data_IF_378560148216
#
_entry.id   IF_378560148216
#
_cell.length_a   1.000
_cell.length_b   1.000
_cell.length_c   1.000
_cell.angle_alpha   90.00
_cell.angle_beta   90.00
_cell.angle_gamma   90.00
#
_symmetry.space_group_name_H-M   'P 1'
#
loop_
_entity.id
_entity.type
_entity.pdbx_description
1 polymer ?
#
# COMPACT_ATOMS: atom_id res chain seq x y z
N UNK A 1 -72.50 15.92 -34.76
CA UNK A 1 -70.84 16.51 -35.09
C UNK A 1 -70.61 16.94 -33.56
N UNK A 2 -69.62 16.03 -32.76
CA UNK A 2 -68.68 16.23 -31.75
C UNK A 2 -67.22 15.62 -31.40
N UNK A 3 -66.35 16.14 -31.48
CA UNK A 3 -64.97 14.90 -31.77
C UNK A 3 -64.71 15.62 -30.32
N UNK A 4 -64.59 14.27 -29.48
CA UNK A 4 -63.88 14.24 -27.88
C UNK A 4 -62.04 13.59 -28.59
N UNK A 5 -61.50 15.15 -28.52
CA UNK A 5 -59.77 14.36 -28.34
C UNK A 5 -59.72 14.36 -26.98
N UNK A 6 -58.82 13.13 -26.49
CA UNK A 6 -58.38 12.58 -25.61
C UNK A 6 -56.91 12.87 -25.93
N UNK A 7 -56.40 13.89 -24.98
CA UNK A 7 -55.28 14.46 -24.82
C UNK A 7 -54.49 13.47 -23.91
N UNK A 8 -53.37 12.29 -24.47
CA UNK A 8 -52.96 11.25 -23.28
C UNK A 8 -52.20 12.17 -22.89
N UNK A 9 -51.37 12.62 -21.50
CA UNK A 9 -50.68 12.92 -20.74
C UNK A 9 -49.54 11.96 -20.93
N UNK A 10 -48.43 11.90 -21.57
CA UNK A 10 -47.50 10.84 -21.18
C UNK A 10 -46.33 11.56 -20.75
N UNK A 11 -46.50 11.04 -19.65
CA UNK A 11 -45.76 11.28 -18.24
C UNK A 11 -44.21 10.33 -18.70
N UNK A 12 -43.39 11.33 -19.21
CA UNK A 12 -41.73 10.90 -19.28
C UNK A 12 -40.75 10.99 -17.74
N UNK A 13 -40.94 9.78 -17.25
CA UNK A 13 -39.88 9.63 -16.04
C UNK A 13 -38.57 9.89 -16.66
N UNK A 14 -38.15 10.85 -15.99
CA UNK A 14 -36.59 11.37 -16.57
C UNK A 14 -35.80 10.73 -14.89
N UNK A 15 -35.18 9.08 -15.73
CA UNK A 15 -33.81 9.31 -15.07
C UNK A 15 -32.92 9.86 -14.38
N UNK A 16 -33.05 10.56 -13.10
CA UNK A 16 -31.86 11.65 -12.75
C UNK A 16 -30.34 11.05 -12.55
N UNK A 17 -29.19 11.08 -13.70
CA UNK A 17 -28.21 10.85 -13.25
C UNK A 17 -27.31 10.51 -12.13
N UNK A 18 -27.49 12.09 -10.95
CA UNK A 18 -27.34 12.00 -9.83
C UNK A 18 -27.95 10.31 -9.17
N UNK A 19 -28.35 10.08 -9.12
CA UNK A 19 -29.08 8.56 -8.51
C UNK A 19 -28.14 7.45 -8.81
N UNK A 20 -28.43 7.58 -9.64
CA UNK A 20 -27.69 6.27 -10.34
C UNK A 20 -25.71 6.43 -10.53
N UNK A 21 -25.66 7.38 -10.02
CA UNK A 21 -24.13 7.76 -9.80
C UNK A 21 -23.71 7.56 -7.92
N UNK A 22 -25.03 7.84 -7.15
CA UNK A 22 -25.11 7.32 -6.06
C UNK A 22 -24.95 6.24 -5.61
N UNK A 23 -25.79 5.43 -6.28
CA UNK A 23 -25.49 3.88 -6.32
C UNK A 23 -24.58 3.31 -7.18
N UNK A 24 -24.18 3.83 -7.95
CA UNK A 24 -22.36 3.39 -8.00
C UNK A 24 -21.74 3.29 -7.12
N UNK A 25 -21.47 4.53 -6.25
CA UNK A 25 -20.44 4.66 -5.28
C UNK A 25 -20.77 3.58 -4.19
N UNK A 26 -22.00 3.45 -3.94
CA UNK A 26 -22.17 2.58 -2.94
C UNK A 26 -21.86 1.38 -2.96
N UNK A 27 -22.06 0.45 -4.59
CA UNK A 27 -21.21 -0.56 -4.82
C UNK A 27 -20.08 -0.64 -4.87
N UNK A 28 -18.95 0.33 -4.94
CA UNK A 28 -18.03 0.33 -5.40
C UNK A 28 -17.31 0.61 -3.91
N UNK A 29 -18.03 1.20 -2.67
CA UNK A 29 -17.39 0.74 -1.71
C UNK A 29 -17.27 -0.03 -1.15
N UNK A 30 -17.84 -1.07 -1.88
CA UNK A 30 -17.37 -2.86 -1.51
C UNK A 30 -16.77 -3.60 -2.29
N UNK A 31 -16.00 -3.08 -3.42
CA UNK A 31 -15.12 -3.18 -4.46
C UNK A 31 -13.78 -2.39 -3.53
N UNK A 32 -13.96 -1.57 -3.01
CA UNK A 32 -12.88 -0.87 -2.25
C UNK A 32 -11.93 -2.32 -0.86
N UNK A 33 -12.69 -2.80 -0.97
CA UNK A 33 -12.20 -4.02 0.24
C UNK A 33 -10.99 -4.59 0.06
N UNK A 34 -10.66 -4.74 -1.50
CA UNK A 34 -9.54 -4.98 -2.04
C UNK A 34 -8.40 -4.42 -1.82
N UNK A 35 -8.69 -2.75 -1.52
CA UNK A 35 -7.66 -1.90 -1.34
C UNK A 35 -7.24 -1.82 -0.06
N UNK A 36 -8.51 -1.39 1.08
CA UNK A 36 -8.32 -1.27 1.97
C UNK A 36 -6.99 -2.06 2.93
N UNK A 37 -6.60 -2.96 2.48
CA UNK A 37 -5.27 -3.80 2.97
C UNK A 37 -4.34 -3.10 3.12
N UNK A 38 -3.99 -2.51 2.34
CA UNK A 38 -2.51 -1.58 1.85
C UNK A 38 -3.15 -0.04 1.47
N UNK A 39 -4.50 0.29 1.30
CA UNK A 39 -4.31 1.90 1.34
C UNK A 39 -5.02 2.47 2.21
N UNK A 40 -4.82 4.23 2.49
CA UNK A 40 -5.86 4.60 2.88
C UNK A 40 -6.75 5.61 2.48
N UNK A 41 -7.63 6.12 2.73
CA UNK A 41 -8.70 7.71 2.64
C UNK A 41 -8.26 8.51 2.79
N UNK A 42 -7.19 8.39 4.29
CA UNK A 42 -7.10 9.85 4.86
C UNK A 42 -5.79 10.34 4.56
N UNK A 43 -5.67 11.68 4.04
CA UNK A 43 -4.55 12.14 3.95
C UNK A 43 -3.23 11.93 4.29
N UNK A 44 -2.29 11.17 3.88
CA UNK A 44 -0.80 11.29 4.23
C UNK A 44 -0.32 10.12 5.25
N UNK A 45 -1.65 9.61 5.17
CA UNK A 45 -1.84 8.05 5.92
C UNK A 45 -1.00 6.90 5.04
N UNK A 46 -0.43 6.65 5.01
CA UNK A 46 0.39 5.62 4.50
C UNK A 46 0.40 4.24 5.08
N UNK A 47 0.58 3.51 4.13
CA UNK A 47 0.53 1.73 4.62
C UNK A 47 1.46 0.77 4.19
N UNK A 48 1.31 -0.63 3.59
CA UNK A 48 1.40 -0.96 2.60
C UNK A 48 1.73 -0.15 1.40
N UNK A 49 0.84 -0.01 0.46
CA UNK A 49 0.59 1.80 -0.28
C UNK A 49 0.61 2.54 0.34
N UNK A 50 0.32 3.59 -0.44
CA UNK A 50 0.45 5.44 -0.56
C UNK A 50 -1.06 5.48 0.02
N UNK A 51 -1.55 6.88 0.43
CA UNK A 51 -2.38 6.95 0.92
C UNK A 51 -3.31 7.64 -0.89
N UNK A 52 -4.57 7.21 -1.09
CA UNK A 52 -5.48 7.57 -1.90
C UNK A 52 -5.76 8.77 -1.48
N UNK A 53 -5.94 9.71 -0.35
CA UNK A 53 -6.71 10.85 -0.47
C UNK A 53 -5.79 11.89 -1.65
N UNK A 54 -6.68 12.21 -2.58
CA UNK A 54 -6.55 13.95 -3.52
C UNK A 54 -5.92 12.69 -4.27
N UNK A 55 -6.60 11.41 -4.78
CA UNK A 55 -5.86 10.66 -6.02
C UNK A 55 -6.18 11.21 -7.64
N UNK A 56 -7.28 12.25 -7.81
CA UNK A 56 -7.58 12.54 -9.01
C UNK A 56 -6.28 13.94 -9.98
N UNK A 57 -5.84 13.73 -10.98
CA UNK A 57 -4.75 14.58 -11.59
C UNK A 57 -3.41 14.45 -10.86
N UNK A 58 -3.21 13.35 -9.86
CA UNK A 58 -1.79 13.18 -8.96
C UNK A 58 -0.73 12.52 -10.28
N UNK A 59 0.16 12.76 -10.15
CA UNK A 59 0.92 12.00 -11.02
C UNK A 59 1.54 10.71 -10.39
N UNK A 60 1.41 9.78 -11.10
CA UNK A 60 2.01 8.07 -10.39
C UNK A 60 3.55 8.41 -9.83
N UNK A 61 3.76 7.73 -8.70
CA UNK A 61 4.66 7.64 -8.17
C UNK A 61 5.01 9.24 -7.35
N UNK A 62 4.19 9.85 -7.35
CA UNK A 62 4.53 11.46 -6.99
C UNK A 62 4.20 11.30 -5.32
N UNK A 63 3.13 10.70 -4.55
CA UNK A 63 2.95 11.26 -3.10
C UNK A 63 4.21 11.61 -2.39
N UNK A 64 4.35 12.79 -1.86
CA UNK A 64 5.68 13.02 -1.59
C UNK A 64 5.80 12.37 0.15
N UNK A 65 4.78 11.86 0.71
CA UNK A 65 4.86 11.35 1.74
C UNK A 65 5.02 10.01 1.72
N UNK A 66 5.11 9.38 0.27
CA UNK A 66 5.27 7.95 0.25
C UNK A 66 6.38 7.94 -0.54
N UNK A 67 7.75 7.29 0.24
CA UNK A 67 9.32 7.22 -0.62
C UNK A 67 8.69 6.01 -1.38
N UNK A 68 8.23 4.48 -1.13
CA UNK A 68 8.44 3.17 -1.36
C UNK A 68 8.12 2.94 -2.24
N UNK A 69 7.80 3.66 -3.42
CA UNK A 69 7.37 3.34 -4.63
C UNK A 69 8.30 2.62 -6.11
N UNK A 70 7.86 1.87 -6.61
CA UNK A 70 9.00 1.05 -7.35
C UNK A 70 9.17 2.16 -8.66
N UNK A 71 10.61 1.91 -8.71
CA UNK A 71 11.50 3.39 -10.19
C UNK A 71 10.21 2.90 -11.34
N UNK A 72 10.11 1.37 -11.90
CA UNK A 72 8.53 1.66 -12.89
C UNK A 72 7.61 2.79 -12.81
N UNK A 73 7.10 2.02 -11.25
CA UNK A 73 5.98 3.64 -11.19
C UNK A 73 6.13 4.98 -11.20
N UNK A 74 7.44 5.63 -10.50
CA UNK A 74 8.22 6.57 -10.88
C UNK A 74 7.91 7.08 -12.03
N UNK A 75 8.81 6.80 -13.09
CA UNK A 75 9.58 6.99 -14.60
C UNK A 75 8.30 6.82 -15.07
N UNK A 76 7.12 6.08 -15.15
CA UNK A 76 5.70 5.94 -16.16
C UNK A 76 5.63 6.99 -16.75
N UNK A 77 5.53 8.16 -15.80
CA UNK A 77 4.72 9.45 -16.43
C UNK A 77 3.39 9.51 -16.67
N UNK A 78 3.14 8.76 -15.76
CA UNK A 78 1.12 8.69 -15.40
C UNK A 78 0.84 9.79 -14.70
N UNK A 79 0.22 10.36 -15.08
CA UNK A 79 -1.26 11.31 -14.45
C UNK A 79 -2.66 10.19 -13.99
N UNK A 80 -3.07 10.49 -12.92
CA UNK A 80 -4.01 9.71 -12.55
C UNK A 80 -5.70 10.38 -12.67
N UNK A 81 -6.04 10.15 -13.68
CA UNK A 81 -7.42 10.30 -13.87
C UNK A 81 -8.26 8.58 -14.27
N UNK A 82 -9.78 9.16 -14.85
CA UNK A 82 -10.61 8.04 -15.10
C UNK A 82 -10.17 7.00 -16.11
N UNK A 83 -9.75 7.43 -16.91
CA UNK A 83 -9.09 6.32 -17.75
C UNK A 83 -7.52 5.49 -17.72
N UNK A 84 -6.70 6.37 -16.97
CA UNK A 84 -5.40 5.43 -16.31
C UNK A 84 -5.90 4.56 -15.27
N UNK A 85 -6.61 5.28 -14.40
CA UNK A 85 -6.87 4.51 -13.26
C UNK A 85 -7.51 3.25 -13.58
N UNK A 86 -8.91 3.12 -14.74
CA UNK A 86 -9.25 2.12 -15.13
C UNK A 86 -8.37 0.83 -15.65
N UNK A 87 -7.39 1.55 -16.36
CA UNK A 87 -6.45 0.54 -17.11
C UNK A 87 -5.64 -0.11 -16.01
N UNK A 88 -5.30 0.44 -14.67
CA UNK A 88 -4.70 0.84 -13.66
C UNK A 88 -5.13 -1.10 -13.08
N UNK A 89 -6.17 -0.50 -12.57
CA UNK A 89 -6.84 -1.80 -11.43
C UNK A 89 -7.25 -2.39 -12.49
N UNK A 90 -7.11 -2.62 -13.60
CA UNK A 90 -7.60 -3.78 -14.75
C UNK A 90 -6.31 -4.46 -14.74
N UNK A 91 -5.39 -4.21 -15.12
CA UNK A 91 -3.78 -4.96 -15.22
C UNK A 91 -2.61 -4.06 -14.87
N UNK A 92 -2.52 -4.06 -13.14
CA UNK A 92 -1.36 -3.29 -13.15
C UNK A 92 -0.03 -3.44 -13.66
N UNK A 93 0.27 -4.82 -13.31
CA UNK A 93 1.93 -5.29 -13.96
C UNK A 93 1.59 -5.27 -15.87
N UNK A 94 0.42 -5.56 -16.38
CA UNK A 94 0.26 -5.47 -17.79
C UNK A 94 0.65 -3.86 -17.79
N UNK A 95 0.14 -2.87 -17.41
CA UNK A 95 0.17 -1.43 -17.26
C UNK A 95 1.58 -0.82 -17.34
N UNK A 96 2.01 -1.34 -15.87
CA UNK A 96 3.73 -0.56 -15.58
C UNK A 96 4.19 -1.98 -15.12
N UNK A 97 5.32 -2.96 -16.35
CA UNK A 97 5.57 -4.11 -15.78
C UNK A 97 6.99 -3.26 -14.46
N UNK A 98 6.80 -4.01 -14.04
CA UNK A 98 7.66 -3.95 -12.32
C UNK A 98 8.03 -2.95 -11.29
N UNK A 99 6.58 -2.48 -11.46
CA UNK A 99 5.62 -2.17 -10.47
C UNK A 99 5.82 -3.10 -9.13
N UNK A 100 5.42 -2.62 -7.76
CA UNK A 100 5.37 -2.99 -6.64
C UNK A 100 4.02 -2.97 -6.10
N UNK A 101 3.24 -3.09 -6.65
CA UNK A 101 1.71 -2.98 -6.16
C UNK A 101 1.29 -4.86 -6.65
N UNK A 102 1.05 -5.27 -5.47
CA UNK A 102 0.68 -6.99 -5.94
C UNK A 102 -0.64 -7.23 -6.04
N UNK A 103 -0.81 -7.06 -6.79
CA UNK A 103 -2.62 -7.10 -7.06
C UNK A 103 -2.88 -7.07 -8.31
N UNK A 104 -3.75 -8.50 -8.57
CA UNK A 104 -4.07 -9.26 -9.97
C UNK A 104 -5.04 -8.28 -10.89
N UNK A 105 -5.66 -7.37 -10.30
CA UNK A 105 -6.57 -6.74 -11.65
C UNK A 105 -7.87 -6.84 -10.50
N UNK A 106 -9.07 -6.53 -11.75
CA UNK A 106 -10.45 -6.45 -11.50
C UNK A 106 -11.07 -6.46 -13.13
N UNK A 107 -11.11 -7.61 -13.63
CA UNK A 107 -11.85 -7.99 -15.15
C UNK A 107 -12.94 -7.41 -15.46
N UNK A 108 -13.99 -7.58 -14.20
CA UNK A 108 -15.16 -7.39 -14.42
C UNK A 108 -15.25 -5.86 -14.88
N UNK A 109 -16.00 -5.20 -16.21
CA UNK A 109 -15.88 -3.63 -16.35
C UNK A 109 -16.80 -3.02 -15.53
N UNK A 110 -17.96 -3.36 -14.98
CA UNK A 110 -18.56 -2.96 -13.83
C UNK A 110 -18.45 -2.73 -12.16
N UNK A 111 -17.81 -3.34 -12.04
CA UNK A 111 -17.33 -3.59 -10.98
C UNK A 111 -16.10 -2.26 -10.85
N UNK A 112 -15.15 -2.55 -11.70
CA UNK A 112 -14.00 -1.00 -11.78
C UNK A 112 -14.94 0.21 -12.04
N UNK A 113 -15.70 0.36 -12.83
CA UNK A 113 -16.50 1.71 -12.90
C UNK A 113 -17.02 2.14 -11.50
N UNK A 114 -17.89 1.16 -10.95
CA UNK A 114 -18.51 1.32 -9.79
C UNK A 114 -17.19 1.62 -8.89
N UNK A 115 -16.17 1.04 -8.49
CA UNK A 115 -15.44 1.08 -7.23
C UNK A 115 -14.46 2.37 -7.96
N UNK A 116 -14.43 2.93 -9.33
CA UNK A 116 -13.91 4.16 -9.86
C UNK A 116 -15.11 5.26 -9.36
N UNK A 117 -16.10 5.27 -9.64
CA UNK A 117 -17.20 6.78 -9.55
C UNK A 117 -16.88 6.54 -7.36
N UNK A 118 -16.87 5.39 -6.70
CA UNK A 118 -16.15 5.53 -5.43
C UNK A 118 -15.45 5.70 -4.36
N UNK A 119 -14.07 5.73 -5.55
CA UNK A 119 -12.94 6.03 -5.41
C UNK A 119 -12.76 8.12 -5.94
N UNK A 120 -13.36 8.17 -6.95
CA UNK A 120 -13.60 9.77 -7.19
C UNK A 120 -14.23 10.86 -6.37
N UNK A 121 -15.30 10.00 -5.46
CA UNK A 121 -15.52 10.92 -4.23
C UNK A 121 -15.13 10.41 -3.19
N UNK A 122 -14.72 9.48 -2.49
CA UNK A 122 -13.89 8.92 -1.51
C UNK A 122 -12.36 9.98 -1.09
N UNK A 123 -11.60 10.26 -2.33
CA UNK A 123 -10.33 10.72 -2.53
C UNK A 123 -10.07 12.39 -2.40
N UNK A 124 -11.82 12.98 -2.45
CA UNK A 124 -11.66 14.08 -3.19
C UNK A 124 -10.49 14.80 -1.55
N UNK A 125 -10.17 15.75 -1.89
CA UNK A 125 -9.36 17.10 -0.89
C UNK A 125 -10.24 17.36 -0.01
N UNK A 126 -9.87 16.95 1.66
CA UNK A 126 -10.98 17.70 2.54
C UNK A 126 -12.25 16.44 2.15
N UNK A 127 -12.46 15.99 1.70
CA UNK A 127 -13.23 14.34 2.51
C UNK A 127 -12.83 13.88 3.64
N UNK A 128 -14.27 14.38 4.54
CA UNK A 128 -13.91 13.57 6.04
C UNK A 128 -13.65 12.62 5.93
N UNK A 129 -12.56 12.20 7.07
CA UNK A 129 -12.09 10.78 7.38
C UNK A 129 -13.41 10.11 7.51
N UNK A 130 -13.37 8.79 6.75
CA UNK A 130 -14.65 8.19 7.06
C UNK A 130 -14.38 7.27 8.33
N UNK A 131 -14.91 8.02 9.53
CA UNK A 131 -14.79 7.43 11.15
C UNK A 131 -15.02 5.75 10.97
N UNK A 132 -13.77 5.45 11.25
CA UNK A 132 -13.75 3.79 11.20
C UNK A 132 -14.67 3.83 12.12
N UNK A 133 -15.24 2.61 12.33
CA UNK A 133 -15.27 1.61 13.10
C UNK A 133 -14.73 1.34 13.80
N UNK A 134 -14.49 1.57 14.86
CA UNK A 134 -13.29 1.37 15.51
C UNK A 134 -13.08 -1.03 15.29
N UNK A 135 -12.24 -1.33 14.68
CA UNK A 135 -11.81 -2.05 14.47
C UNK A 135 -11.75 -2.98 15.88
N UNK A 136 -12.47 -3.79 16.47
CA UNK A 136 -12.74 -4.79 18.13
C UNK A 136 -11.73 -5.36 17.11
N UNK A 137 -10.09 -5.40 17.17
CA UNK A 137 -9.19 -6.33 17.56
C UNK A 137 -9.93 -6.93 19.30
N UNK A 138 -10.10 -7.65 19.70
CA UNK A 138 -10.20 -8.73 19.61
C UNK A 138 -8.78 -9.29 19.81
N UNK A 139 -8.93 -8.83 21.29
CA UNK A 139 -7.50 -9.69 22.16
C UNK A 139 -8.11 -11.01 22.14
N UNK A 140 -7.01 -11.79 21.36
CA UNK A 140 -6.52 -13.29 22.16
C UNK A 140 -5.98 -14.02 20.66
N UNK A 141 -4.56 -14.34 21.34
CA UNK A 141 -4.49 -15.84 20.57
C UNK A 141 -3.21 -15.28 18.97
N UNK A 142 -1.98 -15.16 19.74
CA UNK A 142 -1.20 -15.86 17.99
C UNK A 142 0.28 -15.85 18.70
N UNK A 143 0.07 -16.38 20.18
CA UNK A 143 1.42 -17.09 20.39
C UNK A 143 1.38 -18.85 19.65
N UNK A 144 2.75 -18.72 18.95
CA UNK A 144 2.99 -20.15 18.96
C UNK A 144 3.33 -20.47 16.88
N UNK A 145 4.54 -20.40 16.79
CA UNK A 145 5.39 -21.50 16.07
C UNK A 145 5.14 -21.68 14.39
N UNK A 146 6.01 -20.92 13.40
CA UNK A 146 6.31 -21.50 12.16
C UNK A 146 7.54 -20.66 11.65
N UNK A 147 8.69 -20.73 11.25
CA UNK A 147 8.93 -22.28 11.47
C UNK A 147 10.24 -22.51 12.43
N UNK A 148 10.08 -23.84 12.86
CA UNK A 148 11.00 -24.27 13.74
C UNK A 148 12.66 -24.48 13.02
N UNK A 149 13.08 -23.78 12.08
CA UNK A 149 14.24 -24.14 12.15
C UNK A 149 15.02 -23.26 13.50
N UNK A 150 16.72 -23.61 13.91
CA UNK A 150 17.44 -23.09 14.91
C UNK A 150 17.50 -21.61 13.56
N UNK A 151 17.51 -20.28 14.40
CA UNK A 151 17.55 -19.76 14.37
C UNK A 151 19.05 -19.48 13.56
N UNK A 152 19.39 -19.13 12.48
CA UNK A 152 20.62 -19.38 11.50
C UNK A 152 21.90 -18.70 12.22
N UNK A 153 22.77 -19.10 12.67
CA UNK A 153 23.93 -18.70 12.96
C UNK A 153 24.35 -17.80 12.15
N UNK A 154 24.06 -16.55 13.06
CA UNK A 154 24.01 -15.44 12.65
C UNK A 154 25.61 -14.46 12.26
N UNK A 155 26.53 -15.52 13.00
CA UNK A 155 28.02 -14.75 12.64
C UNK A 155 28.55 -15.23 11.34
N UNK A 156 27.90 -15.93 10.26
CA UNK A 156 28.13 -15.98 8.98
C UNK A 156 27.16 -16.38 8.25
N UNK A 157 27.10 -15.05 7.95
CA UNK A 157 25.98 -14.42 6.82
C UNK A 157 26.15 -14.15 5.05
N UNK A 158 25.77 -14.57 4.41
CA UNK A 158 26.25 -13.68 2.95
C UNK A 158 25.97 -12.68 3.30
N UNK A 159 26.70 -12.04 1.91
CA UNK A 159 26.74 -10.33 2.06
C UNK A 159 25.36 -9.90 2.09
N UNK A 160 24.76 -10.55 0.76
CA UNK A 160 22.88 -9.95 1.10
C UNK A 160 22.39 -9.95 2.34
N UNK A 161 22.88 -10.72 3.78
CA UNK A 161 22.37 -10.73 4.76
C UNK A 161 22.93 -10.15 5.38
N UNK A 162 23.87 -9.23 5.28
CA UNK A 162 24.53 -8.13 6.64
C UNK A 162 24.63 -7.18 6.08
N UNK A 163 23.79 -6.04 7.21
CA UNK A 163 23.52 -4.92 6.49
C UNK A 163 24.98 -3.90 6.47
N UNK A 164 24.72 -2.82 6.14
CA UNK A 164 26.05 -2.07 5.95
C UNK A 164 25.31 -0.81 6.45
N UNK A 165 24.33 -0.49 6.52
CA UNK A 165 23.64 0.43 6.74
C UNK A 165 21.93 0.77 6.40
N UNK A 166 21.66 1.64 7.24
CA UNK A 166 19.97 1.74 6.97
C UNK A 166 19.95 3.59 7.20
N UNK A 167 19.29 3.69 6.03
CA UNK A 167 18.71 5.54 5.77
C UNK A 167 17.35 4.99 6.19
N UNK A 168 17.09 6.32 6.73
CA UNK A 168 15.25 6.79 6.65
C UNK A 168 15.19 7.84 6.35
N UNK A 169 13.90 8.48 5.84
CA UNK A 169 13.18 9.70 5.37
C UNK A 169 11.80 9.00 5.40
N UNK A 170 10.72 10.05 6.31
CA UNK A 170 8.98 9.78 6.32
C UNK A 170 9.19 8.75 7.20
N UNK A 171 8.27 7.78 6.31
CA UNK A 171 7.45 6.34 6.99
C UNK A 171 8.82 5.29 6.43
N UNK A 172 9.71 5.52 5.31
CA UNK A 172 10.39 4.65 4.86
C UNK A 172 11.80 4.24 5.49
N UNK A 173 12.34 3.08 5.88
CA UNK A 173 13.34 2.71 5.80
C UNK A 173 14.22 1.85 4.52
N UNK A 174 15.42 2.28 4.22
CA UNK A 174 16.22 1.89 3.51
C UNK A 174 17.45 1.14 3.78
N UNK A 175 17.21 -0.18 3.98
CA UNK A 175 18.37 -1.38 4.40
C UNK A 175 19.58 -1.65 3.02
N UNK A 176 20.44 -0.93 3.26
CA UNK A 176 21.37 -1.07 2.55
C UNK A 176 22.54 -2.52 2.70
N UNK A 177 22.30 -3.94 2.45
CA UNK A 177 23.43 -4.70 2.47
C UNK A 177 25.03 -4.72 1.62
N UNK A 178 25.47 -5.86 2.49
CA UNK A 178 27.18 -5.91 2.10
C UNK A 178 27.36 -5.93 0.65
N UNK A 179 26.32 -6.63 0.37
CA UNK A 179 26.65 -6.98 -1.55
C UNK A 179 25.94 -5.69 -1.94
N UNK A 180 25.64 -4.40 -1.18
CA UNK A 180 25.33 -3.04 -2.33
C UNK A 180 23.85 -3.03 -2.27
N UNK A 181 22.95 -3.94 -2.59
CA UNK A 181 21.34 -3.96 -2.55
C UNK A 181 20.45 -3.11 -1.57
N UNK A 182 19.85 -2.52 -1.69
CA UNK A 182 19.16 -1.62 -1.18
C UNK A 182 17.86 -2.07 -1.10
N UNK A 183 17.00 -2.14 0.15
CA UNK A 183 15.67 -2.62 0.10
C UNK A 183 14.87 -1.63 1.07
N UNK A 184 13.55 -1.36 0.28
CA UNK A 184 12.88 -0.11 1.24
C UNK A 184 11.92 -0.90 2.08
N UNK A 185 11.74 -0.72 3.18
CA UNK A 185 10.53 -1.00 4.39
C UNK A 185 9.70 -0.06 5.14
N UNK A 186 8.62 -0.46 4.88
CA UNK A 186 7.68 0.60 6.33
C UNK A 186 8.61 0.84 7.64
N UNK A 187 8.62 1.87 8.18
CA UNK A 187 8.36 1.63 9.43
C UNK A 187 8.06 0.79 10.73
N UNK A 188 6.78 0.56 10.22
CA UNK A 188 6.20 -0.67 10.89
C UNK A 188 6.37 -2.26 10.91
N UNK A 189 7.16 -2.48 9.63
CA UNK A 189 7.60 -3.60 8.56
C UNK A 189 8.84 -4.23 8.93
N UNK A 190 10.07 -2.94 9.35
CA UNK A 190 11.39 -3.04 9.38
C UNK A 190 11.17 -3.14 11.19
N UNK A 191 11.69 -4.21 11.90
CA UNK A 191 12.08 -4.31 13.69
C UNK A 191 13.34 -4.56 14.00
N UNK A 192 13.41 -3.40 15.07
CA UNK A 192 15.46 -3.63 15.34
C UNK A 192 15.43 -4.53 16.14
N UNK A 193 15.93 -5.40 16.52
CA UNK A 193 16.74 -6.45 17.41
C UNK A 193 17.84 -6.35 17.78
N UNK A 194 18.11 -6.99 18.86
CA UNK A 194 19.59 -7.61 19.60
C UNK A 194 19.70 -8.62 19.70
N UNK A 195 20.78 -9.45 19.62
CA UNK A 195 21.27 -10.69 19.84
C UNK A 195 22.36 -10.59 20.00
N UNK A 196 22.81 -10.58 21.59
CA UNK A 196 24.48 -10.83 21.90
C UNK A 196 24.83 -11.95 22.11
N UNK A 197 24.10 -13.47 22.07
CA UNK A 197 24.45 -14.51 22.10
C UNK A 197 25.27 -14.63 21.12
N UNK A 198 25.96 -16.10 21.64
CA UNK A 198 26.87 -17.02 20.89
C UNK A 198 26.82 -16.93 19.50
N UNK A 199 25.57 -16.87 18.85
CA UNK A 199 24.93 -17.62 17.32
C UNK A 199 24.22 -16.01 16.74
N UNK A 200 24.43 -14.82 17.75
CA UNK A 200 23.70 -13.61 17.49
C UNK A 200 24.74 -13.02 16.02
N UNK A 201 24.80 -11.68 15.32
CA UNK A 201 25.55 -11.01 14.36
C UNK A 201 26.54 -11.10 14.90
N UNK A 202 27.92 -10.41 14.16
CA UNK A 202 28.77 -9.78 14.01
C UNK A 202 28.81 -8.45 14.83
N UNK A 203 29.77 -7.92 15.15
CA UNK A 203 29.72 -6.80 15.73
C UNK A 203 29.62 -5.93 14.54
N UNK A 204 29.44 -4.71 14.23
CA UNK A 204 29.10 -3.95 12.93
C UNK A 204 28.80 -4.67 11.68
N UNK A 205 28.06 -5.43 12.04
CA UNK A 205 27.41 -6.37 10.94
C UNK A 205 26.09 -7.10 10.97
N UNK A 206 25.22 -6.08 11.16
CA UNK A 206 24.14 -6.77 11.89
C UNK A 206 23.04 -7.81 10.81
N UNK A 207 22.39 -8.93 11.33
CA UNK A 207 21.66 -9.65 10.17
C UNK A 207 20.46 -9.26 9.78
N UNK A 208 20.03 -8.92 8.63
CA UNK A 208 19.25 -9.37 7.96
C UNK A 208 18.33 -10.31 7.84
N UNK A 209 16.94 -10.26 8.12
CA UNK A 209 16.38 -11.48 8.40
C UNK A 209 15.28 -11.50 8.02
N UNK A 210 14.43 -12.32 6.80
CA UNK A 210 12.74 -11.93 6.26
C UNK A 210 12.05 -12.31 7.59
N UNK A 211 11.11 -11.23 8.09
CA UNK A 211 10.21 -11.72 8.95
C UNK A 211 8.62 -11.56 8.46
N UNK A 212 7.87 -12.86 7.55
CA UNK A 212 6.73 -12.62 7.35
C UNK A 212 6.81 -13.87 5.83
N UNK A 213 5.62 -14.09 5.49
CA UNK A 213 5.51 -14.81 4.02
C UNK A 213 5.47 -14.18 3.12
N UNK A 214 5.36 -12.88 2.51
CA UNK A 214 5.38 -11.70 2.13
C UNK A 214 6.51 -11.48 1.43
N UNK A 215 7.73 -11.50 1.79
CA UNK A 215 8.64 -10.62 2.18
C UNK A 215 9.22 -9.45 2.21
N UNK A 216 7.71 -8.30 2.49
CA UNK A 216 7.13 -7.24 2.98
C UNK A 216 8.42 -6.70 4.57
N UNK A 217 8.66 -7.70 5.33
CA UNK A 217 8.81 -7.48 6.17
C UNK A 217 10.20 -8.38 6.79
N UNK A 218 10.93 -7.22 7.90
CA UNK A 218 12.10 -7.78 8.15
C UNK A 218 12.76 -7.55 9.51
N UNK A 219 13.26 -8.18 9.53
CA UNK A 219 14.05 -7.95 11.44
C UNK A 219 15.62 -7.60 11.04
N UNK A 220 15.85 -6.68 11.40
CA UNK A 220 17.35 -6.34 11.65
C UNK A 220 17.86 -6.66 12.89
N UNK A 221 19.27 -7.61 12.98
CA UNK A 221 18.68 -8.06 14.74
C UNK A 221 20.86 -7.56 14.62
N UNK A 222 20.87 -6.84 15.67
CA UNK A 222 22.29 -5.76 16.15
C UNK A 222 22.75 -6.95 17.27
N UNK A 223 24.27 -6.77 17.43
CA UNK A 223 25.14 -7.56 18.06
C UNK A 223 24.84 -6.66 19.77
N UNK A 224 24.47 -5.70 19.56
CA UNK A 224 24.45 -4.81 20.94
C UNK A 224 23.63 -3.47 20.23
N UNK A 225 22.81 -2.57 21.40
CA UNK A 225 21.81 -2.25 21.23
C UNK A 225 22.52 -0.41 20.63
N UNK A 226 23.62 -0.35 21.22
CA UNK A 226 24.85 1.06 21.08
C UNK A 226 25.00 1.05 19.07
N UNK A 227 25.12 -0.24 18.33
CA UNK A 227 24.57 -0.09 17.34
C UNK A 227 23.90 0.11 16.14
N UNK A 228 22.61 0.32 16.94
CA UNK A 228 21.31 1.14 16.19
C UNK A 228 21.34 2.22 15.55
N UNK A 229 21.90 3.51 16.40
CA UNK A 229 21.71 4.46 16.28
C UNK A 229 23.06 4.41 15.59
N UNK A 230 24.40 3.93 15.47
CA UNK A 230 25.42 4.31 14.70
C UNK A 230 24.91 3.81 13.03
N UNK A 231 24.10 2.70 13.17
CA UNK A 231 23.98 2.23 11.52
C UNK A 231 22.86 2.98 10.65
N UNK A 232 22.21 3.78 11.45
CA UNK A 232 20.49 4.10 11.00
C UNK A 232 20.96 6.02 10.97
N UNK A 233 20.94 6.75 10.01
CA UNK A 233 21.09 7.98 9.31
C UNK A 233 19.61 8.01 8.77
N UNK A 234 19.22 9.93 9.20
CA UNK A 234 18.25 10.37 8.09
C UNK A 234 19.04 10.91 7.20
N UNK A 235 18.13 10.54 6.15
CA UNK A 235 18.51 11.16 4.83
C UNK A 235 17.11 10.95 3.98
N UNK A 236 16.62 12.32 3.67
CA UNK A 236 15.73 12.27 2.84
C UNK A 236 16.80 13.10 1.31
#
# INVERSE_FOLDING_TARGET
MHRFYLVGLAAVLASSPGLAQQDAAVRGQRGFRACMPCHSLEPDRNMTGPSLAGLWGRKAGSLESFERYSDALKSSGIIWDERSLDAWITDPDRMVPGNEMPFDGIKDNRARADLLAFLKQATKPGAPPQSGTEGRTGGMMGGMMGGGGRDPNLKSLEAAMQVKGITYCHDTYRVTTADGKTRAFWERNLRLKTDSGKDGPQGSAPALVPAGMMGDRADVIFAAPEEISKTIERRC
#
